data_IF_250041098505
#
_entry.id   IF_250041098505
#
_cell.length_a   1.000
_cell.length_b   1.000
_cell.length_c   1.000
_cell.angle_alpha   90.00
_cell.angle_beta   90.00
_cell.angle_gamma   90.00
#
_symmetry.space_group_name_H-M   'P 1'
#
loop_
_entity.id
_entity.type
_entity.pdbx_description
1 polymer ?
#
# COMPACT_ATOMS: atom_id res chain seq x y z
N UNK A 1 4.18 -14.85 -17.71
CA UNK A 1 3.73 -13.93 -16.93
C UNK A 1 3.44 -14.56 -15.22
N UNK A 2 4.29 -14.48 -14.60
CA UNK A 2 4.69 -14.94 -13.24
C UNK A 2 3.43 -14.99 -12.42
N UNK A 3 3.51 -15.24 -10.88
CA UNK A 3 3.01 -14.73 -9.70
C UNK A 3 3.78 -13.65 -9.40
N UNK A 4 2.57 -12.83 -9.05
CA UNK A 4 3.30 -11.47 -8.58
C UNK A 4 4.05 -11.90 -7.37
N UNK A 5 5.21 -10.79 -7.56
CA UNK A 5 5.86 -11.38 -6.30
C UNK A 5 5.82 -9.86 -5.34
N UNK A 6 4.73 -9.22 -5.87
CA UNK A 6 4.26 -8.41 -4.22
C UNK A 6 3.70 -8.58 -3.52
N UNK A 7 3.02 -9.82 -3.72
CA UNK A 7 2.26 -10.49 -2.38
C UNK A 7 0.94 -9.87 -2.17
N UNK A 8 0.53 -8.53 -3.12
CA UNK A 8 -0.38 -7.79 -2.98
C UNK A 8 -1.39 -7.83 -4.00
N UNK A 9 -1.34 -9.24 -5.22
CA UNK A 9 -2.24 -9.70 -5.73
C UNK A 9 -3.72 -10.43 -5.28
N UNK A 10 -4.93 -9.43 -6.04
CA UNK A 10 -6.50 -10.20 -5.67
C UNK A 10 -6.40 -11.08 -6.57
N UNK A 11 -5.92 -11.52 -7.72
CA UNK A 11 -6.06 -12.25 -8.62
C UNK A 11 -6.00 -13.83 -7.96
N UNK A 12 -6.97 -14.76 -8.23
CA UNK A 12 -6.68 -16.42 -7.51
C UNK A 12 -5.87 -17.10 -8.15
N UNK A 13 -5.44 -17.07 -9.11
CA UNK A 13 -4.27 -17.06 -9.86
C UNK A 13 -2.64 -16.69 -9.13
N UNK A 14 -3.18 -15.82 -8.42
CA UNK A 14 -2.04 -15.13 -8.13
C UNK A 14 -1.08 -14.27 -9.36
N UNK A 15 -1.86 -13.81 -10.61
CA UNK A 15 -1.07 -13.43 -11.65
C UNK A 15 -0.64 -11.91 -11.38
N UNK A 16 -0.19 -11.21 -11.83
CA UNK A 16 0.15 -9.66 -11.53
C UNK A 16 -1.36 -8.86 -11.97
N UNK A 17 -1.57 -8.01 -11.37
CA UNK A 17 -3.34 -7.15 -11.55
C UNK A 17 -3.02 -5.68 -11.52
N UNK A 18 -1.61 -5.52 -10.51
CA UNK A 18 -1.36 -3.51 -10.34
C UNK A 18 -2.15 -3.79 -9.17
N UNK A 19 -2.38 -4.90 -8.09
CA UNK A 19 -3.20 -4.03 -7.16
C UNK A 19 -1.82 -3.38 -6.15
N UNK A 20 -0.74 -3.69 -6.02
CA UNK A 20 0.84 -2.83 -5.46
C UNK A 20 0.04 -1.51 -6.41
N UNK A 21 -0.20 -0.73 -7.27
CA UNK A 21 -0.56 0.52 -7.18
C UNK A 21 -1.50 1.23 -6.44
N UNK A 22 -2.82 0.27 -6.25
CA UNK A 22 -3.70 0.95 -5.14
C UNK A 22 -3.31 0.71 -4.08
N UNK A 23 -2.43 -0.09 -3.43
CA UNK A 23 -1.58 -0.22 -2.03
C UNK A 23 -1.14 0.84 -1.90
N UNK A 24 -0.34 0.87 -2.85
CA UNK A 24 0.50 2.48 -2.59
C UNK A 24 -0.38 3.75 -2.90
N UNK A 25 -1.20 3.59 -3.75
CA UNK A 25 -2.01 5.38 -3.51
C UNK A 25 -2.61 4.98 -2.20
N UNK A 26 -3.68 4.39 -1.44
CA UNK A 26 -4.27 3.74 -0.03
C UNK A 26 -3.03 4.21 0.95
N UNK A 27 -1.88 3.66 0.75
CA UNK A 27 -0.68 4.03 2.08
C UNK A 27 -0.64 5.66 1.78
N UNK A 28 -0.28 6.17 0.49
CA UNK A 28 -0.47 7.61 0.69
C UNK A 28 -1.34 8.64 1.15
N UNK A 29 -2.64 7.87 0.86
CA UNK A 29 -3.79 8.81 1.57
C UNK A 29 -3.99 8.52 3.34
N UNK A 30 -3.55 7.51 3.95
CA UNK A 30 -3.43 7.28 4.83
C UNK A 30 -2.68 8.08 5.44
N UNK A 31 -1.55 7.86 5.08
CA UNK A 31 -0.17 8.84 5.84
C UNK A 31 -0.84 10.27 5.30
N UNK A 32 -1.35 11.01 4.74
CA UNK A 32 -2.00 12.13 4.58
C UNK A 32 -2.64 12.42 5.66
N UNK A 33 -3.80 11.46 5.64
CA UNK A 33 -5.22 11.78 6.63
C UNK A 33 -4.20 11.34 8.29
N UNK A 34 -3.70 10.39 8.33
CA UNK A 34 -2.76 10.54 9.81
C UNK A 34 -2.14 11.97 10.65
N UNK A 35 -1.06 12.47 9.29
CA UNK A 35 -0.68 13.88 9.04
C UNK A 35 -1.68 14.79 9.51
N UNK A 36 -2.66 14.90 8.61
CA UNK A 36 -3.63 15.73 9.13
C UNK A 36 -4.67 15.76 10.44
N UNK A 37 -4.49 14.64 10.97
CA UNK A 37 -4.89 14.52 12.16
C UNK A 37 -4.17 14.50 13.97
N UNK A 38 -2.74 14.87 12.97
CA UNK A 38 -1.63 15.12 14.04
C UNK A 38 -1.15 13.72 14.46
N UNK A 39 -1.44 12.90 13.71
CA UNK A 39 -0.87 11.20 14.08
C UNK A 39 0.47 10.98 13.22
N UNK A 40 1.49 12.29 14.20
CA UNK A 40 2.83 12.08 13.11
C UNK A 40 3.73 10.54 13.48
N UNK A 41 3.49 10.15 14.27
CA UNK A 41 4.08 8.74 14.68
C UNK A 41 3.82 7.75 13.74
N UNK A 42 2.43 7.79 13.49
CA UNK A 42 1.58 6.28 12.65
C UNK A 42 1.91 7.04 11.09
N UNK A 43 1.90 8.07 10.94
CA UNK A 43 2.51 8.46 9.66
C UNK A 43 4.01 8.48 9.44
N UNK A 44 4.48 8.47 10.46
CA UNK A 44 5.86 8.06 9.94
C UNK A 44 6.46 6.17 9.66
N UNK A 45 5.81 5.82 11.07
CA UNK A 45 5.95 4.34 11.00
C UNK A 45 5.55 3.49 9.67
N UNK A 46 4.35 4.14 8.09
CA UNK A 46 4.10 4.33 7.22
C UNK A 46 4.67 4.35 5.92
N UNK A 47 6.02 5.52 6.18
CA UNK A 47 6.72 5.69 5.31
C UNK A 47 7.87 5.15 5.39
N UNK A 48 8.22 4.29 6.35
CA UNK A 48 9.45 3.13 6.90
C UNK A 48 9.04 1.76 5.96
N UNK A 49 8.28 1.64 5.93
CA UNK A 49 7.69 0.39 5.55
C UNK A 49 7.26 0.42 3.89
#
# INVERSE_FOLDING_TARGET
MGACTCGYSTDPEKNCNGTHHVVKAVKADMIAKLEAAGHTDAAELLKQK
#
